data_IF_671094396588
#
_entry.id   IF_671094396588
#
_cell.length_a   1.000
_cell.length_b   1.000
_cell.length_c   1.000
_cell.angle_alpha   90.00
_cell.angle_beta   90.00
_cell.angle_gamma   90.00
#
_symmetry.space_group_name_H-M   'P 1'
#
loop_
_entity.id
_entity.type
_entity.pdbx_description
1 polymer ?
#
# COMPACT_ATOMS: atom_id res chain seq x y z
N UNK A 1 -1.03 5.12 16.54
CA UNK A 1 0.32 4.82 16.15
C UNK A 1 0.76 4.84 14.74
N UNK A 2 1.55 5.17 14.50
CA UNK A 2 2.48 5.07 13.07
C UNK A 2 2.32 3.54 12.27
N UNK A 3 2.15 2.97 11.08
CA UNK A 3 1.72 1.85 10.79
C UNK A 3 3.26 1.27 10.31
N UNK A 4 3.22 0.18 10.65
CA UNK A 4 4.69 -0.25 10.04
C UNK A 4 4.55 -0.73 8.37
N UNK A 5 5.48 -0.86 7.85
CA UNK A 5 5.97 -1.23 6.52
C UNK A 5 4.75 -2.43 6.04
N UNK A 6 5.11 -3.41 7.07
CA UNK A 6 4.25 -4.83 6.50
C UNK A 6 2.65 -4.68 7.08
N UNK A 7 2.10 -3.75 8.19
CA UNK A 7 1.12 -3.19 8.23
C UNK A 7 0.22 -3.07 6.96
N UNK A 8 1.48 -1.89 6.60
CA UNK A 8 0.99 -0.80 5.16
C UNK A 8 0.96 -1.67 3.83
N UNK A 9 1.89 -2.92 3.50
CA UNK A 9 1.74 -3.70 2.62
C UNK A 9 0.92 -4.62 2.34
N UNK A 10 0.01 -5.70 4.02
CA UNK A 10 -0.74 -6.46 4.08
C UNK A 10 -2.43 -5.61 3.43
N UNK A 11 -2.23 -4.04 4.20
CA UNK A 11 -3.34 -3.67 4.01
C UNK A 11 -3.80 -3.48 1.99
N UNK A 12 -2.67 -2.67 1.65
CA UNK A 12 -2.68 -2.60 0.49
C UNK A 12 -2.79 -4.10 -0.53
N UNK A 13 -1.96 -5.13 -0.14
CA UNK A 13 -2.47 -6.51 -0.92
C UNK A 13 -3.73 -7.02 -0.34
N UNK A 14 -4.49 -6.92 0.62
CA UNK A 14 -5.49 -7.43 0.51
C UNK A 14 -6.69 -6.29 -0.36
N UNK A 15 -6.69 -5.17 -0.56
CA UNK A 15 -7.67 -4.12 -1.25
C UNK A 15 -6.94 -4.81 -3.04
N UNK A 16 -5.86 -4.96 -3.42
CA UNK A 16 -5.26 -5.24 -4.34
C UNK A 16 -6.16 -6.74 -4.69
N UNK A 17 -6.12 -7.48 -4.42
CA UNK A 17 -6.41 -8.76 -4.16
C UNK A 17 -8.00 -9.03 -4.36
N UNK A 18 -9.13 -7.69 -3.99
CA UNK A 18 -10.56 -8.01 -3.97
C UNK A 18 -10.76 -6.92 -5.34
N UNK A 19 -9.89 -6.14 -5.77
CA UNK A 19 -9.73 -5.63 -7.37
C UNK A 19 -9.25 -6.52 -8.28
N UNK A 20 -8.57 -7.90 -8.36
CA UNK A 20 -7.72 -8.55 -9.03
C UNK A 20 -8.33 -9.94 -8.45
N UNK A 21 -9.63 -10.28 -8.08
CA UNK A 21 -9.89 -11.80 -7.24
C UNK A 21 -9.82 -12.95 -8.15
N UNK A 22 -9.60 -12.58 -9.68
CA UNK A 22 -8.87 -13.71 -9.78
C UNK A 22 -7.33 -14.10 -9.41
N UNK A 23 -6.62 -13.51 -9.50
CA UNK A 23 -4.71 -13.50 -9.61
C UNK A 23 -4.91 -14.69 -8.29
N UNK A 24 -3.93 -15.38 -8.31
CA UNK A 24 -3.38 -16.06 -7.08
C UNK A 24 -2.42 -15.35 -6.15
N UNK A 25 -2.11 -16.07 -5.35
CA UNK A 25 -1.37 -15.21 -4.18
C UNK A 25 -0.17 -15.09 -4.51
N UNK A 26 0.43 -16.07 -5.61
CA UNK A 26 1.58 -15.89 -6.15
C UNK A 26 2.04 -15.27 -7.37
N UNK A 27 1.00 -15.27 -8.15
CA UNK A 27 0.85 -13.60 -9.11
C UNK A 27 0.72 -12.61 -8.23
N UNK A 28 0.42 -12.11 -7.35
CA UNK A 28 0.11 -11.02 -6.51
C UNK A 28 1.04 -10.88 -5.96
N UNK A 29 2.36 -11.91 -4.89
CA UNK A 29 3.05 -11.42 -4.43
C UNK A 29 4.51 -11.39 -5.41
N UNK A 30 4.39 -12.30 -7.01
CA UNK A 30 5.46 -11.38 -7.46
C UNK A 30 5.26 -9.92 -8.42
N UNK A 31 4.11 -9.81 -8.23
CA UNK A 31 3.97 -8.27 -9.09
C UNK A 31 3.89 -7.44 -7.56
N UNK A 32 3.90 -7.27 -6.54
CA UNK A 32 4.27 -6.46 -5.52
C UNK A 32 6.13 -6.91 -5.13
N UNK A 33 7.02 -7.92 -5.10
CA UNK A 33 8.51 -7.50 -5.27
C UNK A 33 8.84 -6.78 -6.38
N UNK A 34 8.20 -6.71 -7.58
CA UNK A 34 7.81 -6.10 -8.67
C UNK A 34 8.49 -4.40 -8.18
N UNK A 35 7.35 -4.30 -8.07
CA UNK A 35 6.66 -3.05 -7.36
C UNK A 35 7.46 -2.59 -6.20
N UNK A 36 8.43 -3.15 -5.36
CA UNK A 36 8.85 -3.05 -4.38
C UNK A 36 9.76 -1.95 -3.94
N UNK A 37 10.34 -1.11 -4.69
CA UNK A 37 10.40 0.01 -4.69
C UNK A 37 10.02 1.64 -4.51
N UNK A 38 8.93 1.08 -5.28
CA UNK A 38 7.43 2.11 -5.90
C UNK A 38 7.17 2.20 -4.45
N UNK A 39 6.70 0.92 -3.50
CA UNK A 39 6.02 0.44 -2.10
C UNK A 39 6.79 0.94 -1.01
N UNK A 40 8.06 1.17 -1.38
CA UNK A 40 8.86 1.58 0.14
C UNK A 40 8.89 3.12 -0.14
N UNK A 41 9.25 4.18 -1.28
CA UNK A 41 8.71 5.38 -1.94
C UNK A 41 7.69 6.00 -0.78
N UNK A 42 6.24 5.15 -1.49
CA UNK A 42 4.70 5.66 -0.90
C UNK A 42 4.96 5.42 0.75
N UNK A 43 5.68 4.45 1.09
CA UNK A 43 5.47 4.47 2.51
C UNK A 43 6.20 5.40 3.34
N UNK A 44 7.68 5.62 2.90
CA UNK A 44 8.39 6.59 3.35
C UNK A 44 7.74 8.22 3.60
N UNK A 45 6.86 8.66 2.25
CA UNK A 45 6.40 9.38 1.68
C UNK A 45 5.13 9.43 2.98
N UNK A 46 4.27 8.59 3.37
CA UNK A 46 3.28 8.25 4.33
C UNK A 46 3.91 8.70 5.82
N UNK A 47 4.92 7.96 5.54
CA UNK A 47 5.60 8.43 7.31
C UNK A 47 6.15 9.77 7.55
N UNK A 48 6.42 10.21 6.30
CA UNK A 48 7.21 11.35 6.45
C UNK A 48 5.60 12.70 6.94
N UNK A 49 4.65 12.40 6.14
CA UNK A 49 3.18 13.40 5.98
C UNK A 49 2.54 12.85 7.65
N UNK A 50 2.76 11.91 8.43
CA UNK A 50 2.51 11.27 9.48
C UNK A 50 2.97 12.21 10.75
N UNK A 51 4.96 12.18 10.57
CA UNK A 51 5.32 12.08 11.02
C UNK A 51 5.26 14.27 11.52
N UNK A 52 5.30 14.82 10.30
CA UNK A 52 4.43 16.73 10.22
C UNK A 52 3.63 16.71 10.88
N UNK A 53 2.42 16.01 10.96
CA UNK A 53 1.09 16.06 11.18
C UNK A 53 0.14 16.37 10.06
N UNK A 54 0.78 16.23 8.64
CA UNK A 54 0.04 16.25 7.75
C UNK A 54 -1.56 15.65 7.41
N UNK A 55 -0.99 14.05 7.90
CA UNK A 55 -2.10 13.13 7.67
C UNK A 55 -1.90 12.13 9.17
N UNK A 56 -3.57 12.14 9.54
CA UNK A 56 -3.99 11.16 10.98
C UNK A 56 -3.73 10.11 10.44
N UNK A 57 -3.71 9.03 11.32
CA UNK A 57 -3.71 7.81 11.72
C UNK A 57 -4.37 6.92 10.62
N UNK A 58 -5.63 7.82 10.73
CA UNK A 58 -6.70 6.94 10.34
C UNK A 58 -6.64 7.20 8.37
N UNK A 59 -5.98 8.79 8.22
CA UNK A 59 -5.94 8.96 6.83
C UNK A 59 -4.70 8.20 6.16
N UNK A 60 -3.68 7.24 7.36
CA UNK A 60 -2.38 6.57 6.87
C UNK A 60 -3.11 5.23 6.31
N UNK A 61 -4.05 5.07 7.28
CA UNK A 61 -4.29 3.49 7.37
C UNK A 61 -5.77 3.14 5.83
N UNK A 62 -6.27 4.29 5.78
CA UNK A 62 -7.46 4.51 4.92
C UNK A 62 -6.99 5.14 3.42
N UNK A 63 -6.46 5.81 3.73
CA UNK A 63 -6.16 7.05 2.32
C UNK A 63 -4.76 7.03 1.72
N UNK A 64 -3.83 6.31 2.82
CA UNK A 64 -2.47 6.35 2.06
C UNK A 64 -2.79 5.18 1.01
N UNK A 65 -2.94 4.02 2.40
CA UNK A 65 -3.41 2.45 1.55
C UNK A 65 -4.17 2.44 0.37
N UNK A 66 -5.28 3.67 0.59
CA UNK A 66 -6.72 3.10 -0.98
C UNK A 66 -5.47 3.75 -1.96
N UNK A 67 -4.99 4.93 -2.02
CA UNK A 67 -4.37 5.53 -3.28
C UNK A 67 -3.47 4.80 -3.54
N UNK A 68 -2.47 3.67 -2.87
CA UNK A 68 -1.52 3.37 -3.52
C UNK A 68 -2.23 1.76 -4.06
N UNK A 69 -3.28 1.51 -3.63
CA UNK A 69 -3.29 0.36 -4.27
C UNK A 69 -4.36 0.61 -5.50
N UNK A 70 -4.96 1.90 -5.91
CA UNK A 70 -5.65 1.81 -6.64
C UNK A 70 -4.58 2.70 -8.00
N UNK A 71 -3.19 2.77 -7.17
CA UNK A 71 -2.11 3.01 -8.23
C UNK A 71 -1.38 1.84 -8.77
N UNK A 72 -1.53 0.87 -7.80
CA UNK A 72 -1.27 -0.45 -8.16
C UNK A 72 -1.99 -1.62 -9.09
N UNK A 73 -3.09 -0.99 -9.10
CA UNK A 73 -4.40 -1.77 -9.85
C UNK A 73 -4.44 -0.87 -11.09
N UNK A 74 -3.82 0.30 -11.74
CA UNK A 74 -3.86 0.70 -12.91
C UNK A 74 -2.07 -0.01 -13.84
N UNK A 75 -1.47 -0.19 -12.71
CA UNK A 75 -0.09 -1.13 -13.54
C UNK A 75 -0.15 -1.98 -13.51
N UNK A 76 -1.18 -3.11 -12.92
CA UNK A 76 -1.54 -4.43 -13.12
C UNK A 76 -1.82 -4.68 -14.77
#
# INVERSE_FOLDING_TARGET
MKPTYQEFIDAIKALFKKSWSSLSDDEINQFFEQEKEYLEVQYTQNCKEFDTGEITEEQFRIGGVSSVAYCLELLY
#
